data_IF_440194630366
#
_entry.id   IF_440194630366
#
_cell.length_a   1.000
_cell.length_b   1.000
_cell.length_c   1.000
_cell.angle_alpha   90.00
_cell.angle_beta   90.00
_cell.angle_gamma   90.00
#
_symmetry.space_group_name_H-M   'P 1'
#
loop_
_entity.id
_entity.type
_entity.pdbx_description
1 polymer ?
#
# COMPACT_ATOMS: atom_id res chain seq x y z
N UNK A 1 1.73 -8.82 32.35
CA UNK A 1 2.80 -8.45 32.16
C UNK A 1 3.96 -9.17 31.67
N UNK A 2 4.77 -8.98 30.33
CA UNK A 2 5.36 -9.86 29.87
C UNK A 2 6.60 -9.87 30.73
N UNK A 3 7.07 -11.24 30.99
CA UNK A 3 8.42 -11.40 31.84
C UNK A 3 9.59 -11.86 30.86
N UNK A 4 9.56 -11.71 29.56
CA UNK A 4 10.61 -11.30 28.55
C UNK A 4 11.34 -10.64 28.17
N UNK A 5 12.59 -10.18 27.66
CA UNK A 5 13.13 -9.63 27.10
C UNK A 5 12.79 -9.61 25.57
N UNK A 6 12.30 -8.81 24.54
CA UNK A 6 12.52 -9.70 23.44
C UNK A 6 13.62 -8.97 22.44
N UNK A 7 13.97 -10.07 21.96
CA UNK A 7 15.40 -10.03 21.15
C UNK A 7 14.70 -9.50 19.56
N UNK A 8 14.78 -8.28 18.99
CA UNK A 8 14.09 -8.12 17.82
C UNK A 8 15.42 -7.87 16.76
N UNK A 9 15.20 -8.80 15.92
CA UNK A 9 16.21 -9.20 14.56
C UNK A 9 16.93 -8.27 14.18
N UNK A 10 17.90 -7.67 14.42
CA UNK A 10 18.88 -6.19 13.35
C UNK A 10 18.05 -5.92 12.43
N UNK A 11 17.99 -5.30 11.39
CA UNK A 11 17.43 -4.97 10.29
C UNK A 11 18.56 -4.75 9.38
N UNK A 12 18.33 -5.22 8.32
CA UNK A 12 19.61 -5.41 7.02
C UNK A 12 18.34 -4.65 5.71
N UNK A 13 19.49 -3.92 4.84
CA UNK A 13 18.56 -3.41 3.71
C UNK A 13 18.13 -4.46 2.96
N UNK A 14 16.72 -4.50 2.20
CA UNK A 14 15.47 -5.01 1.43
C UNK A 14 16.87 -5.13 0.24
N UNK A 15 17.16 -6.57 -0.29
CA UNK A 15 18.11 -6.38 -1.55
C UNK A 15 17.05 -5.75 -2.43
N UNK A 16 17.87 -5.00 -3.96
CA UNK A 16 17.04 -4.16 -5.21
C UNK A 16 17.08 -5.28 -5.88
N UNK A 17 16.22 -6.15 -6.62
CA UNK A 17 15.87 -6.73 -8.21
C UNK A 17 16.36 -5.79 -9.34
N UNK A 18 17.31 -6.26 -10.03
CA UNK A 18 17.59 -5.86 -11.40
C UNK A 18 16.50 -6.04 -12.12
N UNK A 19 15.53 -6.58 -11.93
CA UNK A 19 14.72 -7.08 -13.49
C UNK A 19 15.42 -6.98 -14.67
N UNK A 20 15.75 -8.19 -14.79
CA UNK A 20 16.87 -8.13 -16.23
C UNK A 20 15.88 -9.27 -17.19
N UNK A 21 16.41 -9.58 -18.30
CA UNK A 21 15.85 -10.27 -19.22
C UNK A 21 15.98 -11.46 -18.99
N UNK A 22 15.05 -12.31 -18.92
CA UNK A 22 14.53 -13.79 -18.31
C UNK A 22 14.21 -14.31 -16.80
N UNK A 23 14.74 -12.99 -16.29
CA UNK A 23 14.13 -12.94 -14.79
C UNK A 23 13.16 -13.32 -14.30
N UNK A 24 12.87 -14.13 -13.22
CA UNK A 24 11.70 -14.77 -12.71
C UNK A 24 11.12 -13.56 -12.32
N UNK A 25 11.28 -12.44 -12.01
CA UNK A 25 11.10 -10.76 -11.00
C UNK A 25 10.46 -10.34 -12.10
N UNK A 26 11.31 -10.06 -13.33
CA UNK A 26 10.56 -9.67 -14.32
C UNK A 26 9.26 -10.06 -14.94
N UNK A 27 9.08 -11.58 -14.67
CA UNK A 27 7.76 -12.06 -15.79
C UNK A 27 7.00 -11.76 -13.98
N UNK A 28 6.86 -11.74 -13.14
CA UNK A 28 6.35 -11.20 -12.12
C UNK A 28 5.58 -9.79 -12.01
N UNK A 29 6.36 -9.11 -12.45
CA UNK A 29 6.20 -7.70 -12.31
C UNK A 29 5.29 -7.48 -13.69
N UNK A 30 6.04 -7.53 -14.85
CA UNK A 30 4.55 -8.03 -15.68
C UNK A 30 3.55 -8.79 -16.01
N UNK A 31 3.35 -9.52 -14.69
CA UNK A 31 2.08 -10.38 -14.53
C UNK A 31 1.34 -9.29 -13.73
N UNK A 32 2.26 -8.74 -12.53
CA UNK A 32 1.10 -7.47 -12.06
C UNK A 32 0.49 -6.12 -12.82
N UNK A 33 1.55 -6.06 -13.49
CA UNK A 33 1.65 -4.89 -14.54
C UNK A 33 0.15 -4.80 -15.22
N UNK A 34 -0.33 -6.31 -16.02
CA UNK A 34 -0.92 -6.81 -17.00
C UNK A 34 -2.30 -6.67 -15.65
N UNK A 35 -2.26 -7.60 -14.89
CA UNK A 35 -3.71 -7.63 -13.79
C UNK A 35 -3.98 -5.86 -13.27
N UNK A 36 -3.22 -5.06 -13.15
CA UNK A 36 -3.93 -3.95 -12.88
C UNK A 36 -4.22 -2.96 -13.80
N UNK A 37 -3.83 -3.31 -15.23
CA UNK A 37 -4.44 -2.68 -16.94
C UNK A 37 -5.80 -3.44 -16.91
N UNK A 38 -5.84 -4.71 -16.37
CA UNK A 38 -7.09 -5.11 -16.67
C UNK A 38 -7.96 -5.23 -15.83
N UNK A 39 -8.05 -4.70 -14.60
CA UNK A 39 -8.72 -4.50 -13.63
C UNK A 39 -9.66 -2.85 -12.99
N UNK A 40 -10.49 -2.94 -13.17
CA UNK A 40 -11.51 -1.59 -12.75
C UNK A 40 -11.41 -1.51 -11.20
N UNK A 41 -10.63 -0.45 -11.02
CA UNK A 41 -10.40 -0.53 -9.61
C UNK A 41 -11.19 0.95 -9.26
N UNK A 42 -12.10 0.54 -7.87
CA UNK A 42 -12.46 1.97 -7.28
C UNK A 42 -12.01 1.74 -6.00
N UNK A 43 -11.32 3.15 -6.04
CA UNK A 43 -10.55 3.43 -4.20
C UNK A 43 -11.55 4.45 -3.63
N UNK A 44 -11.81 3.69 -2.14
CA UNK A 44 -12.84 3.91 -1.43
C UNK A 44 -11.94 4.53 -0.41
N UNK A 45 -12.39 5.43 0.56
CA UNK A 45 -11.88 6.16 1.74
C UNK A 45 -11.94 5.60 2.85
N UNK A 46 -10.64 5.04 3.64
CA UNK A 46 -10.62 4.06 4.57
C UNK A 46 -10.74 4.50 5.87
N UNK A 47 -11.81 4.54 6.79
CA UNK A 47 -11.86 5.56 7.75
C UNK A 47 -12.25 4.28 9.12
N UNK A 48 -11.92 4.48 9.98
CA UNK A 48 -11.79 3.46 11.34
C UNK A 48 -11.86 2.10 10.67
N UNK A 49 -11.90 1.83 9.56
CA UNK A 49 -11.21 0.15 8.94
C UNK A 49 -12.56 0.24 8.08
N UNK A 50 -13.50 1.37 7.93
CA UNK A 50 -14.58 0.40 7.10
C UNK A 50 -14.07 1.91 5.80
N UNK A 51 -14.90 1.03 4.53
CA UNK A 51 -15.04 1.62 3.42
C UNK A 51 -15.68 2.77 3.03
N UNK A 52 -15.42 4.12 2.88
CA UNK A 52 -16.86 5.02 2.55
C UNK A 52 -17.00 5.08 1.56
N UNK A 53 -17.76 5.53 0.72
CA UNK A 53 -17.78 5.61 -1.11
C UNK A 53 -18.89 6.86 -0.85
N UNK A 54 -18.09 8.21 -1.26
CA UNK A 54 -18.93 9.14 -1.44
C UNK A 54 -19.63 9.79 -2.63
N UNK A 55 -19.64 9.29 -3.47
CA UNK A 55 -20.09 9.14 -5.10
C UNK A 55 -19.20 10.46 -5.57
N UNK A 56 -18.61 11.23 -5.09
CA UNK A 56 -17.53 12.16 -5.50
C UNK A 56 -16.16 11.86 -5.88
N UNK A 57 -16.29 11.38 -7.41
CA UNK A 57 -14.99 10.88 -7.99
C UNK A 57 -14.08 11.26 -8.21
N UNK A 58 -12.72 11.39 -8.60
CA UNK A 58 -11.32 11.43 -9.06
C UNK A 58 -10.99 10.16 -10.37
N UNK A 59 -9.85 10.49 -10.94
CA UNK A 59 -9.75 9.63 -11.67
C UNK A 59 -8.04 9.08 -11.53
N UNK A 60 -7.69 8.02 -11.81
CA UNK A 60 -6.00 7.86 -11.46
C UNK A 60 -5.75 7.06 -13.19
N UNK A 61 -4.65 8.24 -13.67
CA UNK A 61 -4.44 7.68 -14.85
C UNK A 61 -3.09 7.70 -15.28
N UNK A 62 -2.43 6.57 -16.14
CA UNK A 62 -1.18 6.26 -15.63
C UNK A 62 -0.33 8.15 -16.27
N UNK A 63 0.32 8.42 -16.19
CA UNK A 63 1.11 10.01 -17.02
C UNK A 63 1.81 9.27 -18.15
N UNK A 64 2.21 8.32 -18.22
CA UNK A 64 2.65 7.79 -19.68
C UNK A 64 1.33 7.12 -20.52
N UNK A 65 0.15 7.31 -20.02
CA UNK A 65 -0.55 6.52 -21.04
C UNK A 65 -1.93 6.97 -20.59
N UNK A 66 -2.58 8.30 -21.02
CA UNK A 66 -3.44 9.50 -20.20
C UNK A 66 -4.47 8.61 -20.49
N UNK A 67 -4.88 8.33 -21.49
CA UNK A 67 -6.04 7.21 -22.31
C UNK A 67 -6.10 6.50 -21.37
N UNK A 68 -5.55 5.96 -20.60
CA UNK A 68 -6.03 4.92 -19.92
C UNK A 68 -6.67 5.00 -18.59
N UNK A 69 -7.79 4.77 -18.05
CA UNK A 69 -8.53 4.97 -16.94
C UNK A 69 -7.69 3.55 -16.16
N UNK A 70 -6.81 4.24 -14.90
CA UNK A 70 -6.57 2.77 -13.99
C UNK A 70 -7.36 2.53 -12.60
N UNK A 71 -7.69 3.59 -12.23
CA UNK A 71 -8.63 3.67 -10.81
C UNK A 71 -9.64 4.78 -11.09
N UNK A 72 -10.66 4.91 -10.38
CA UNK A 72 -11.13 5.85 -9.93
C UNK A 72 -11.47 6.02 -7.90
N UNK A 73 -11.53 7.16 -7.61
CA UNK A 73 -11.03 7.14 -6.00
C UNK A 73 -11.65 8.30 -6.03
N UNK A 74 -12.69 7.71 -4.56
CA UNK A 74 -13.53 9.29 -3.81
C UNK A 74 -12.75 9.77 -3.09
N UNK A 75 -13.47 11.08 -3.35
CA UNK A 75 -13.08 12.39 -3.04
C UNK A 75 -13.39 12.72 -1.52
N UNK A 76 -12.74 12.66 -0.39
CA UNK A 76 -13.59 13.54 1.08
C UNK A 76 -13.70 15.44 0.87
N UNK A 77 -14.73 14.86 1.13
CA UNK A 77 -15.23 16.60 1.86
C UNK A 77 -15.13 16.59 3.00
N UNK A 78 -15.49 17.95 4.01
CA UNK A 78 -15.26 18.28 5.37
C UNK A 78 -15.88 17.40 6.37
N UNK A 79 -16.85 16.41 5.60
CA UNK A 79 -18.03 15.09 6.34
C UNK A 79 -16.74 14.23 6.86
N UNK A 80 -16.41 13.67 5.59
CA UNK A 80 -15.61 12.41 5.91
C UNK A 80 -14.16 12.97 6.62
N UNK A 81 -13.44 13.81 6.43
CA UNK A 81 -12.61 14.63 7.07
C UNK A 81 -12.83 14.56 8.52
N UNK A 82 -14.01 14.89 9.23
CA UNK A 82 -14.49 14.89 10.58
C UNK A 82 -15.02 13.54 11.09
N UNK A 83 -15.01 12.46 10.21
CA UNK A 83 -15.18 11.25 10.57
C UNK A 83 -14.13 10.41 10.91
N UNK A 84 -13.11 11.27 10.07
CA UNK A 84 -11.52 10.63 9.77
C UNK A 84 -10.73 11.10 11.30
N UNK A 85 -10.85 12.31 11.81
CA UNK A 85 -10.39 12.70 13.33
C UNK A 85 -11.08 11.68 14.15
N UNK A 86 -12.56 11.96 14.40
CA UNK A 86 -13.22 11.02 15.64
C UNK A 86 -12.65 9.87 15.58
N UNK A 87 -12.91 8.93 14.14
CA UNK A 87 -12.62 8.03 14.12
C UNK A 87 -10.64 7.51 14.83
N UNK A 88 -9.85 8.79 14.09
CA UNK A 88 -8.61 8.46 14.90
C UNK A 88 -7.86 8.86 16.52
N UNK A 89 -9.00 9.79 17.20
CA UNK A 89 -9.21 9.67 18.05
C UNK A 89 -9.51 8.65 18.83
N UNK A 90 -10.35 8.18 18.33
CA UNK A 90 -10.95 6.70 19.22
C UNK A 90 -10.22 6.19 19.42
N UNK A 91 -9.23 5.72 17.72
CA UNK A 91 -8.06 4.14 17.72
C UNK A 91 -7.18 4.66 18.82
N UNK A 92 -6.60 6.01 18.98
CA UNK A 92 -5.83 6.66 19.69
C UNK A 92 -5.60 5.80 21.42
N UNK A 93 -6.67 5.63 21.70
CA UNK A 93 -6.55 5.01 23.56
C UNK A 93 -5.72 3.57 23.20
N UNK A 94 -6.90 2.52 22.50
CA UNK A 94 -6.59 1.19 22.61
C UNK A 94 -4.92 1.12 21.42
N UNK A 95 -4.38 2.36 20.69
CA UNK A 95 -3.16 2.21 20.08
C UNK A 95 -1.85 2.31 20.86
N UNK A 96 -2.17 3.20 21.93
CA UNK A 96 -1.23 4.29 22.94
C UNK A 96 -1.30 3.36 23.52
N UNK A 97 -2.40 2.60 24.51
CA UNK A 97 -1.94 1.18 24.95
C UNK A 97 -1.58 -0.08 25.10
N UNK A 98 -1.42 -0.01 23.63
CA UNK A 98 -0.71 -1.28 23.27
C UNK A 98 0.48 -1.66 23.30
N UNK A 99 1.25 -2.65 23.88
CA UNK A 99 2.66 -3.16 23.89
C UNK A 99 3.51 -2.66 22.53
N UNK A 100 4.47 -1.99 22.67
CA UNK A 100 5.09 -1.53 21.52
C UNK A 100 5.50 -2.98 20.99
N UNK A 101 6.04 -3.96 21.28
CA UNK A 101 6.16 -5.05 20.92
C UNK A 101 5.27 -5.63 19.99
N UNK A 102 4.04 -5.02 20.44
CA UNK A 102 2.48 -5.89 19.27
C UNK A 102 2.32 -4.77 18.46
N UNK A 103 2.87 -3.72 18.40
CA UNK A 103 3.08 -2.28 17.29
C UNK A 103 3.86 -2.64 16.46
N UNK A 104 5.41 -2.94 17.21
CA UNK A 104 6.12 -3.55 16.45
C UNK A 104 6.21 -4.38 15.58
N UNK A 105 5.39 -5.59 15.68
CA UNK A 105 4.68 -6.79 15.36
C UNK A 105 4.06 -6.49 13.75
N UNK A 106 3.30 -5.48 13.83
CA UNK A 106 2.62 -5.23 12.89
C UNK A 106 3.11 -4.17 11.48
N UNK A 107 4.60 -3.61 11.81
CA UNK A 107 4.98 -3.32 11.04
C UNK A 107 6.30 -4.52 10.55
N UNK A 108 7.07 -5.12 11.46
CA UNK A 108 7.74 -5.98 11.12
C UNK A 108 6.77 -7.09 9.74
N UNK A 109 5.44 -7.42 10.37
CA UNK A 109 4.32 -7.78 9.12
C UNK A 109 3.99 -7.26 7.53
N UNK A 110 4.07 -6.17 7.77
CA UNK A 110 3.98 -5.32 6.68
C UNK A 110 5.40 -5.31 5.98
N UNK A 111 6.63 -5.42 6.36
CA UNK A 111 7.60 -5.47 6.02
C UNK A 111 7.74 -6.89 5.32
N UNK A 112 7.60 -7.67 5.75
CA UNK A 112 7.19 -9.14 5.25
C UNK A 112 6.77 -9.18 3.87
N UNK A 113 5.46 -8.68 4.32
CA UNK A 113 4.46 -9.06 2.90
C UNK A 113 5.06 -7.99 1.88
N UNK A 114 5.51 -6.70 2.09
CA UNK A 114 6.15 -5.90 0.67
C UNK A 114 7.17 -6.29 0.63
N UNK A 115 8.11 -7.38 1.22
CA UNK A 115 9.27 -7.74 0.48
C UNK A 115 9.04 -9.39 -0.45
N UNK A 116 8.19 -9.93 0.10
CA UNK A 116 7.12 -11.07 -0.95
C UNK A 116 6.28 -10.63 -1.34
N UNK A 117 4.96 -11.57 -0.66
CA UNK A 117 3.87 -11.40 -1.86
C UNK A 117 3.44 -10.13 -2.98
N UNK A 118 3.59 -9.12 -1.78
CA UNK A 118 2.80 -8.01 -2.25
C UNK A 118 3.83 -6.69 -2.93
N UNK A 119 5.24 -7.63 -3.14
CA UNK A 119 6.21 -6.31 -3.59
C UNK A 119 5.52 -6.36 -5.11
N UNK A 120 5.42 -7.27 -6.27
CA UNK A 120 5.50 -6.91 -7.59
C UNK A 120 4.17 -5.93 -7.34
N UNK A 121 2.85 -6.40 -6.91
CA UNK A 121 1.52 -5.20 -6.95
C UNK A 121 1.47 -4.04 -6.47
N UNK A 122 2.93 -3.55 -5.73
CA UNK A 122 3.37 -2.30 -5.07
C UNK A 122 3.83 -1.52 -6.19
N UNK A 123 5.19 -2.34 -7.11
CA UNK A 123 6.08 -1.95 -7.69
C UNK A 123 5.31 -1.83 -8.97
N UNK A 124 4.19 -2.83 -9.61
CA UNK A 124 3.12 -1.89 -10.36
C UNK A 124 2.42 -0.98 -10.19
N UNK A 125 1.84 -0.85 -8.97
CA UNK A 125 1.19 0.06 -8.95
C UNK A 125 1.69 1.56 -8.72
N UNK A 126 2.67 1.48 -8.27
CA UNK A 126 4.07 2.86 -8.49
C UNK A 126 4.26 3.38 -9.81
N UNK A 127 4.84 2.22 -10.77
CA UNK A 127 4.82 2.74 -12.09
C UNK A 127 3.82 2.76 -12.74
N UNK A 128 2.33 2.13 -13.03
CA UNK A 128 1.75 2.75 -13.71
C UNK A 128 1.04 4.38 -13.35
N UNK A 129 1.18 4.06 -11.68
CA UNK A 129 -0.05 5.33 -11.34
C UNK A 129 1.38 7.11 -11.25
N UNK A 130 2.24 5.99 -11.10
CA UNK A 130 3.52 7.61 -10.94
C UNK A 130 4.69 7.25 -12.26
N UNK A 131 4.50 6.95 -13.32
CA UNK A 131 4.98 6.73 -14.54
C UNK A 131 6.81 5.99 -14.01
N UNK A 132 6.90 5.41 -13.48
CA UNK A 132 8.38 5.03 -12.62
C UNK A 132 9.35 3.93 -13.39
N UNK A 133 9.66 3.76 -13.78
CA UNK A 133 10.74 2.55 -14.42
C UNK A 133 10.91 1.03 -13.34
N UNK A 134 11.49 0.07 -13.29
CA UNK A 134 11.39 -0.94 -12.60
C UNK A 134 11.89 -0.57 -11.05
N UNK A 135 13.15 0.11 -11.77
CA UNK A 135 14.62 0.06 -11.08
C UNK A 135 13.83 1.13 -9.88
N UNK A 136 13.33 2.24 -10.57
CA UNK A 136 12.43 3.48 -9.48
C UNK A 136 11.64 3.14 -8.69
N UNK A 137 10.66 2.13 -8.91
CA UNK A 137 9.37 1.27 -8.38
C UNK A 137 10.00 0.75 -7.06
N UNK A 138 11.37 -0.09 -7.41
CA UNK A 138 11.93 -1.05 -6.42
C UNK A 138 12.89 -0.16 -5.20
#
# INVERSE_FOLDING_TARGET
MFNAKLNVRKPSNEPVFPYAPGDKETKMLKDAIADLKGTEIEIPLIIGGKEIRTGDMGECRPPHEHSHLLAKYHKAGEKEIKMAIEAALEARKEWAEMPWEARLSIFLKAAELLAGPWRYKLNAATMLGQSKNPFQAE
#
